data_IF_050973796781
#
_entry.id   IF_050973796781
#
_cell.length_a   1.000
_cell.length_b   1.000
_cell.length_c   1.000
_cell.angle_alpha   90.00
_cell.angle_beta   90.00
_cell.angle_gamma   90.00
#
_symmetry.space_group_name_H-M   'P 1'
#
loop_
_entity.id
_entity.type
_entity.pdbx_description
1 polymer ?
#
# COMPACT_ATOMS: atom_id res chain seq x y z
N UNK A 1 -7.08 -14.76 -18.94
CA UNK A 1 -7.87 -13.72 -17.50
C UNK A 1 -7.08 -14.36 -16.81
N UNK A 2 -6.75 -12.97 -16.78
CA UNK A 2 -5.17 -12.67 -15.72
C UNK A 2 -5.77 -12.80 -14.67
N UNK A 3 -7.13 -11.36 -14.03
CA UNK A 3 -7.08 -11.23 -12.48
C UNK A 3 -7.80 -12.43 -11.98
N UNK A 4 -8.87 -13.09 -12.85
CA UNK A 4 -9.21 -14.65 -12.23
C UNK A 4 -9.00 -15.33 -11.25
N UNK A 5 -7.26 -15.78 -12.58
CA UNK A 5 -5.83 -16.28 -12.08
C UNK A 5 -5.63 -15.62 -10.68
N UNK A 6 -5.68 -14.74 -10.83
CA UNK A 6 -4.98 -13.75 -9.35
C UNK A 6 -5.83 -13.82 -8.23
N UNK A 7 -6.86 -14.03 -8.61
CA UNK A 7 -7.95 -14.15 -7.04
C UNK A 7 -8.07 -15.69 -7.13
N UNK A 8 -7.71 -16.53 -7.68
CA UNK A 8 -7.91 -18.19 -7.73
C UNK A 8 -6.49 -18.51 -6.89
N UNK A 9 -5.69 -17.64 -7.45
CA UNK A 9 -4.10 -18.13 -6.56
C UNK A 9 -3.50 -17.38 -5.09
N UNK A 10 -4.67 -16.34 -5.11
CA UNK A 10 -4.61 -15.70 -3.63
C UNK A 10 -5.41 -16.62 -2.66
N UNK A 11 -5.90 -17.77 -2.91
CA UNK A 11 -6.93 -18.53 -2.08
C UNK A 11 -7.60 -18.04 -1.54
N UNK A 12 -8.48 -16.31 -2.16
CA UNK A 12 -9.43 -15.41 -1.47
C UNK A 12 -10.59 -15.62 -2.48
N UNK A 13 -10.80 -16.63 -3.25
CA UNK A 13 -11.94 -16.65 -3.88
C UNK A 13 -13.12 -16.45 -3.75
N UNK A 14 -12.94 -17.99 -2.11
CA UNK A 14 -14.19 -18.35 -1.46
C UNK A 14 -14.39 -17.77 -0.33
N UNK A 15 -13.40 -16.51 0.16
CA UNK A 15 -13.43 -15.48 1.27
C UNK A 15 -14.20 -14.34 0.39
N UNK A 16 -14.33 -13.54 -0.74
CA UNK A 16 -15.15 -12.75 -1.18
C UNK A 16 -16.74 -12.10 -0.80
N UNK A 17 -16.69 -12.54 0.23
CA UNK A 17 -18.13 -12.37 0.59
C UNK A 17 -19.09 -10.79 0.07
N UNK A 18 -17.70 -9.42 -0.05
CA UNK A 18 -18.71 -8.61 -0.54
C UNK A 18 -18.52 -8.79 -2.27
N UNK A 19 -18.17 -9.42 -2.88
CA UNK A 19 -18.08 -9.53 -4.65
C UNK A 19 -16.99 -8.78 -5.15
N UNK A 20 -16.79 -8.69 -6.22
CA UNK A 20 -16.55 -7.44 -7.06
C UNK A 20 -16.77 -5.94 -7.43
N UNK A 21 -16.03 -4.95 -6.98
CA UNK A 21 -16.60 -3.49 -7.35
C UNK A 21 -15.26 -2.79 -8.57
N UNK A 22 -16.43 -2.56 -9.64
CA UNK A 22 -15.28 -1.96 -10.66
C UNK A 22 -15.47 -0.25 -10.17
N UNK A 23 -14.50 0.13 -10.35
CA UNK A 23 -14.78 1.74 -10.03
C UNK A 23 -13.61 2.29 -10.95
N UNK A 24 -13.35 3.28 -11.06
CA UNK A 24 -12.50 4.60 -12.00
C UNK A 24 -13.21 4.42 -13.79
N UNK A 25 -13.41 5.58 -14.35
CA UNK A 25 -13.60 5.76 -15.42
C UNK A 25 -13.83 4.95 -16.45
N UNK A 26 -12.71 3.76 -16.46
CA UNK A 26 -13.46 2.55 -17.33
C UNK A 26 -14.11 2.07 -16.79
N UNK A 27 -14.63 2.60 -15.72
CA UNK A 27 -15.96 1.46 -15.16
C UNK A 27 -17.33 1.81 -16.00
N UNK A 28 -17.17 2.70 -16.74
CA UNK A 28 -17.84 3.54 -17.11
C UNK A 28 -18.02 2.59 -18.58
N UNK A 29 -17.45 2.40 -19.15
CA UNK A 29 -17.66 1.64 -20.45
C UNK A 29 -19.16 0.58 -20.57
N UNK A 30 -19.70 0.74 -21.47
CA UNK A 30 -20.96 -0.03 -21.85
C UNK A 30 -20.29 -1.94 -22.11
N UNK A 31 -21.58 -2.49 -21.10
CA UNK A 31 -20.76 -3.84 -21.21
C UNK A 31 -19.78 -4.36 -20.37
N UNK A 32 -19.14 -3.86 -19.23
CA UNK A 32 -18.05 -4.18 -18.54
C UNK A 32 -18.43 -4.92 -17.40
N UNK A 33 -19.38 -4.11 -16.58
CA UNK A 33 -20.12 -5.18 -16.14
C UNK A 33 -20.41 -6.86 -16.45
N UNK A 34 -21.16 -7.00 -17.13
CA UNK A 34 -21.77 -8.33 -18.36
C UNK A 34 -20.19 -8.93 -18.64
N UNK A 35 -19.26 -8.37 -19.30
CA UNK A 35 -17.93 -8.64 -19.48
C UNK A 35 -17.11 -9.50 -17.73
N UNK A 36 -17.18 -9.10 -16.94
CA UNK A 36 -16.48 -9.17 -15.42
C UNK A 36 -17.56 -10.13 -14.68
N UNK A 37 -18.68 -10.34 -14.78
CA UNK A 37 -19.68 -11.17 -14.55
C UNK A 37 -19.31 -12.56 -15.55
N UNK A 38 -19.03 -12.35 -16.23
CA UNK A 38 -18.78 -13.69 -17.80
C UNK A 38 -17.23 -13.95 -17.20
N UNK A 39 -16.40 -12.94 -16.61
CA UNK A 39 -15.07 -13.75 -16.30
C UNK A 39 -15.26 -13.91 -15.04
N UNK A 40 -15.76 -13.88 -13.95
CA UNK A 40 -15.56 -13.94 -12.73
C UNK A 40 -16.39 -14.85 -11.64
N UNK A 41 -17.45 -15.38 -12.74
CA UNK A 41 -18.58 -16.51 -12.83
C UNK A 41 -19.37 -16.27 -11.48
N UNK A 42 -19.50 -16.98 -10.96
CA UNK A 42 -21.03 -16.95 -9.40
C UNK A 42 -20.54 -15.98 -8.11
N UNK A 43 -19.27 -14.71 -8.50
CA UNK A 43 -19.33 -13.68 -7.42
C UNK A 43 -19.58 -12.34 -8.03
N UNK A 44 -20.48 -11.94 -7.27
CA UNK A 44 -21.03 -10.79 -7.53
C UNK A 44 -20.64 -9.29 -8.03
N UNK A 45 -21.08 -8.78 -8.92
CA UNK A 45 -20.00 -7.73 -9.77
C UNK A 45 -21.13 -6.43 -9.32
N UNK A 46 -20.34 -4.99 -8.93
CA UNK A 46 -20.82 -4.40 -8.89
C UNK A 46 -20.32 -3.36 -9.37
N UNK A 47 -20.89 -2.07 -10.08
CA UNK A 47 -20.32 -0.83 -10.43
C UNK A 47 -20.01 0.39 -9.28
N UNK A 48 -19.12 0.85 -8.71
CA UNK A 48 -18.68 1.40 -7.67
C UNK A 48 -19.77 2.88 -7.73
N UNK A 49 -19.72 3.38 -6.82
CA UNK A 49 -20.36 5.22 -6.60
C UNK A 49 -19.56 5.59 -5.40
N UNK A 50 -19.18 6.47 -5.33
CA UNK A 50 -18.28 7.49 -4.12
C UNK A 50 -18.99 7.86 -3.45
N UNK A 51 -19.20 7.63 -2.46
CA UNK A 51 -19.76 7.37 -0.70
C UNK A 51 -20.22 9.25 -0.98
N UNK A 52 -21.56 9.09 -0.49
CA UNK A 52 -22.41 10.68 -0.34
C UNK A 52 -21.74 11.30 0.65
N UNK A 53 -21.65 12.57 0.56
CA UNK A 53 -21.32 13.67 1.29
C UNK A 53 -21.98 14.97 1.42
N UNK A 54 -22.12 15.65 1.92
CA UNK A 54 -22.78 16.77 2.58
C UNK A 54 -22.10 17.82 1.14
N UNK A 55 -22.93 18.49 0.39
CA UNK A 55 -22.32 19.57 -0.74
C UNK A 55 -21.69 18.19 -1.65
N UNK A 56 -21.98 17.17 -2.10
CA UNK A 56 -21.47 16.67 -3.50
C UNK A 56 -22.32 16.67 -4.67
N UNK A 57 -22.25 17.62 -5.69
CA UNK A 57 -22.71 17.29 -6.87
C UNK A 57 -23.02 16.59 -7.73
N UNK A 58 -23.97 16.65 -8.45
CA UNK A 58 -24.60 15.15 -9.16
C UNK A 58 -23.66 14.55 -9.33
N UNK A 59 -22.51 15.52 -10.80
CA UNK A 59 -21.85 15.28 -11.93
C UNK A 59 -20.62 14.09 -11.11
N UNK A 60 -20.19 14.85 -9.74
CA UNK A 60 -19.05 13.60 -9.14
C UNK A 60 -19.25 12.52 -8.54
N UNK A 61 -20.78 11.87 -8.57
CA UNK A 61 -21.38 11.01 -8.41
C UNK A 61 -21.20 9.61 -9.14
N UNK A 62 -20.59 9.92 -9.91
CA UNK A 62 -20.08 8.90 -11.17
C UNK A 62 -18.80 7.74 -10.64
N UNK A 63 -18.18 6.62 -10.83
CA UNK A 63 -16.76 6.40 -10.54
C UNK A 63 -15.63 6.47 -11.26
N UNK A 64 -15.76 7.34 -11.71
CA UNK A 64 -14.61 8.54 -12.34
C UNK A 64 -13.90 9.52 -11.20
N UNK A 65 -14.91 9.46 -10.30
CA UNK A 65 -14.33 10.80 -9.28
C UNK A 65 -14.05 10.01 -7.92
N UNK A 66 -14.38 8.53 -7.85
CA UNK A 66 -14.11 7.74 -6.31
C UNK A 66 -12.48 7.38 -5.73
N UNK A 67 -11.53 7.47 -6.59
CA UNK A 67 -10.27 7.82 -5.94
C UNK A 67 -10.10 9.16 -5.35
N UNK A 68 -10.48 10.79 -6.25
CA UNK A 68 -10.31 12.09 -5.66
C UNK A 68 -11.61 12.06 -4.20
N UNK A 69 -12.51 11.35 -4.09
CA UNK A 69 -13.53 11.53 -3.41
C UNK A 69 -13.13 10.59 -1.61
N UNK A 70 -12.22 9.32 -2.40
CA UNK A 70 -11.84 8.74 -1.27
C UNK A 70 -10.90 9.51 -0.82
N UNK A 71 -9.62 9.98 -1.19
CA UNK A 71 -8.51 10.86 -0.74
C UNK A 71 -9.26 12.13 -0.14
N UNK A 72 -10.12 12.85 -0.45
CA UNK A 72 -10.64 13.93 0.23
C UNK A 72 -11.19 13.20 1.68
N UNK A 73 -11.87 12.21 1.83
CA UNK A 73 -12.66 11.59 2.93
C UNK A 73 -11.53 11.27 4.14
N UNK A 74 -10.52 10.50 3.82
CA UNK A 74 -9.38 10.05 3.87
C UNK A 74 -8.87 11.53 4.93
N UNK A 75 -8.45 12.13 3.67
CA UNK A 75 -7.83 13.18 4.80
C UNK A 75 -8.98 13.88 5.98
N UNK A 76 -9.80 13.99 5.31
CA UNK A 76 -11.13 14.54 6.36
C UNK A 76 -11.25 13.84 7.68
N UNK A 77 -11.45 12.42 7.80
CA UNK A 77 -12.17 11.31 8.80
C UNK A 77 -10.18 11.74 9.55
N UNK A 78 -11.18 11.32 10.77
CA UNK A 78 -9.74 11.14 12.07
C UNK A 78 -9.53 9.20 11.93
N UNK A 79 -8.77 8.85 10.84
CA UNK A 79 -8.21 7.58 11.31
C UNK A 79 -6.70 7.47 11.96
N UNK A 80 -6.53 6.01 12.28
CA UNK A 80 -5.66 5.86 13.19
C UNK A 80 -4.16 7.05 12.76
N UNK A 81 -3.25 7.48 13.67
CA UNK A 81 -2.29 7.92 13.43
C UNK A 81 -0.87 7.32 13.08
N UNK A 82 -1.21 5.64 13.08
CA UNK A 82 0.16 4.77 12.14
C UNK A 82 -0.91 4.26 11.02
N UNK A 83 0.00 4.18 10.21
CA UNK A 83 -0.27 3.37 8.80
C UNK A 83 0.62 2.87 8.37
N UNK A 84 0.47 1.87 7.33
CA UNK A 84 1.56 0.91 6.75
C UNK A 84 1.78 1.48 5.39
N UNK A 85 2.79 2.12 4.91
CA UNK A 85 2.81 2.60 3.48
C UNK A 85 3.35 1.27 2.81
N UNK A 86 3.58 1.68 1.38
CA UNK A 86 3.83 0.95 0.27
C UNK A 86 5.27 0.23 0.79
N UNK A 87 6.01 0.41 1.11
CA UNK A 87 7.55 -0.16 1.18
C UNK A 87 7.21 -1.07 3.16
N UNK A 88 6.13 -1.43 3.28
CA UNK A 88 5.90 -1.70 4.63
C UNK A 88 6.32 -1.00 5.57
N UNK A 89 6.82 0.44 5.72
CA UNK A 89 7.25 0.86 7.13
C UNK A 89 5.70 1.86 7.52
N UNK A 90 5.53 1.28 8.93
CA UNK A 90 5.11 2.18 9.97
C UNK A 90 5.20 4.14 9.81
N UNK A 91 4.36 4.89 9.33
CA UNK A 91 4.00 6.04 9.58
C UNK A 91 3.28 6.84 10.74
N UNK A 92 3.71 7.09 10.97
CA UNK A 92 2.88 8.45 12.09
C UNK A 92 2.61 9.81 11.70
N UNK A 93 1.61 9.91 11.74
CA UNK A 93 0.58 11.43 10.84
C UNK A 93 1.39 12.80 11.77
N UNK A 94 2.68 12.92 12.80
CA UNK A 94 3.53 13.49 12.90
C UNK A 94 4.83 13.56 12.36
N UNK A 95 4.93 12.44 11.51
CA UNK A 95 6.56 12.22 11.40
C UNK A 95 6.88 13.32 9.94
N UNK A 96 7.89 14.04 10.13
CA UNK A 96 8.05 14.93 8.71
C UNK A 96 7.99 13.85 7.50
N UNK A 97 7.57 14.42 6.54
CA UNK A 97 7.70 13.64 5.38
C UNK A 97 9.45 13.79 5.23
N UNK A 98 9.82 12.40 4.91
CA UNK A 98 11.02 11.84 4.26
C UNK A 98 11.23 12.82 2.92
N UNK A 99 12.26 13.32 3.28
CA UNK A 99 12.45 14.47 1.48
C UNK A 99 11.53 14.28 0.52
N UNK A 100 10.83 15.31 0.17
CA UNK A 100 10.01 15.13 -1.23
C UNK A 100 10.82 15.14 -2.28
N UNK A 101 10.85 14.08 -3.10
CA UNK A 101 11.18 13.69 -3.89
C UNK A 101 10.51 14.88 -4.59
N UNK A 102 11.10 16.42 -5.02
CA UNK A 102 10.20 16.94 -5.93
C UNK A 102 10.38 16.12 -7.55
N UNK A 103 9.42 16.37 -7.26
CA UNK A 103 8.80 15.42 -9.10
C UNK A 103 8.37 17.04 -9.83
N UNK A 104 9.64 17.28 -11.03
CA UNK A 104 9.94 18.47 -11.64
C UNK A 104 8.47 17.65 -12.79
N UNK A 105 7.41 18.02 -12.74
CA UNK A 105 6.70 18.25 -13.83
C UNK A 105 6.86 18.60 -15.12
N UNK A 106 7.85 19.70 -15.01
CA UNK A 106 8.57 20.48 -16.37
C UNK A 106 9.14 19.69 -17.25
N UNK A 107 9.77 18.38 -17.19
CA UNK A 107 11.03 18.05 -17.97
C UNK A 107 10.76 16.32 -19.00
N UNK A 108 9.29 15.73 -18.61
CA UNK A 108 9.10 14.88 -19.14
C UNK A 108 8.06 14.98 -20.40
N UNK A 109 8.39 15.67 -21.54
CA UNK A 109 7.77 15.36 -22.92
C UNK A 109 8.26 14.45 -23.51
N UNK A 110 9.53 13.76 -23.15
CA UNK A 110 10.41 13.09 -23.67
C UNK A 110 10.21 11.67 -23.24
N UNK A 111 9.19 10.83 -24.00
CA UNK A 111 9.01 9.09 -24.07
C UNK A 111 9.93 8.29 -23.20
N UNK A 112 9.90 8.10 -22.26
CA UNK A 112 10.40 6.84 -21.52
C UNK A 112 11.21 5.33 -22.39
N UNK A 113 12.36 5.70 -23.17
CA UNK A 113 12.84 4.15 -23.43
C UNK A 113 13.37 3.77 -22.22
N UNK A 114 12.65 2.31 -21.96
CA UNK A 114 13.63 1.87 -21.01
C UNK A 114 15.08 1.99 -21.06
N UNK A 115 15.42 2.39 -20.42
CA UNK A 115 17.28 2.13 -20.13
C UNK A 115 17.53 1.16 -18.72
N UNK A 116 18.38 -0.19 -19.36
CA UNK A 116 18.96 -1.03 -18.20
C UNK A 116 20.06 -0.20 -18.02
N UNK A 117 19.65 -0.17 -16.52
CA UNK A 117 20.78 0.44 -15.54
C UNK A 117 20.45 -0.14 -14.21
N UNK A 118 21.52 -1.42 -14.13
CA UNK A 118 21.91 -2.34 -13.02
C UNK A 118 22.65 -0.99 -11.68
N UNK A 119 22.13 -0.25 -10.65
CA UNK A 119 22.70 0.04 -9.72
C UNK A 119 23.01 -0.64 -8.35
N UNK A 120 23.85 -1.49 -8.20
CA UNK A 120 23.90 -1.84 -6.99
C UNK A 120 23.97 -0.87 -6.11
N UNK A 121 23.08 -0.26 -4.85
CA UNK A 121 23.17 0.40 -3.55
C UNK A 121 22.93 -0.47 -2.71
N UNK A 122 24.21 -0.95 -1.76
CA UNK A 122 23.93 -1.57 -0.74
C UNK A 122 23.06 -0.53 0.43
N UNK A 123 21.88 -1.19 1.05
CA UNK A 123 20.74 -0.23 1.72
C UNK A 123 21.73 -1.50 3.08
N UNK A 124 22.72 -0.69 4.33
CA UNK A 124 22.41 -0.98 6.00
C UNK A 124 21.57 -1.72 6.24
N UNK A 125 20.73 -2.51 6.28
CA UNK A 125 19.65 -3.57 6.99
C UNK A 125 19.50 -3.09 8.45
N UNK A 126 18.66 -2.74 8.99
CA UNK A 126 17.96 -3.43 10.00
C UNK A 126 16.64 -4.11 10.12
N UNK A 127 16.86 -5.45 9.97
CA UNK A 127 15.80 -7.01 9.75
C UNK A 127 15.58 -6.53 11.80
N UNK A 128 13.80 -6.23 11.61
CA UNK A 128 13.15 -6.79 12.92
C UNK A 128 13.32 -8.47 12.52
N UNK A 129 14.07 -8.70 13.90
CA UNK A 129 14.57 -10.55 14.09
C UNK A 129 12.72 -10.65 14.79
N UNK A 130 12.48 -11.74 14.04
CA UNK A 130 11.28 -12.85 14.05
C UNK A 130 11.79 -13.15 15.37
N UNK A 131 11.48 -13.88 16.40
CA UNK A 131 11.25 -14.02 17.45
C UNK A 131 11.67 -15.65 17.51
N UNK A 132 12.90 -16.06 18.21
CA UNK A 132 13.39 -17.10 18.78
C UNK A 132 13.50 -17.57 19.88
N UNK A 133 12.85 -17.91 20.77
CA UNK A 133 12.77 -18.14 22.21
C UNK A 133 14.60 -19.07 22.48
N UNK A 134 15.16 -19.13 23.06
CA UNK A 134 15.45 -19.55 24.62
C UNK A 134 16.76 -19.12 24.98
N UNK A 135 16.68 -18.87 26.39
CA UNK A 135 17.64 -18.64 27.62
C UNK A 135 19.54 -17.74 26.99
N UNK A 136 19.57 -16.50 28.27
CA UNK A 136 20.62 -16.76 29.07
C UNK A 136 20.80 -15.57 29.26
N UNK A 137 20.44 -15.75 30.55
CA UNK A 137 20.74 -13.85 31.41
C UNK A 137 22.05 -13.70 31.68
N UNK A 138 23.23 -14.08 31.15
CA UNK A 138 24.79 -14.16 31.70
C UNK A 138 25.85 -13.79 30.95
N UNK A 139 24.87 -12.65 29.84
CA UNK A 139 26.29 -11.78 28.88
C UNK A 139 25.91 -10.05 29.33
N UNK A 140 24.76 -9.81 30.75
CA UNK A 140 25.50 -8.54 30.84
C UNK A 140 26.49 -8.05 32.05
N UNK A 141 26.62 -9.62 32.47
CA UNK A 141 28.00 -9.49 33.51
C UNK A 141 29.20 -9.80 33.34
N UNK A 142 29.68 -10.37 31.54
CA UNK A 142 30.87 -10.39 31.34
C UNK A 142 31.44 -9.35 30.77
N UNK A 143 30.04 -8.30 30.39
CA UNK A 143 30.93 -6.83 29.50
C UNK A 143 31.19 -5.71 30.74
N UNK A 144 30.85 -5.99 31.74
CA UNK A 144 31.55 -4.91 32.39
C UNK A 144 32.67 -5.35 33.16
N UNK A 145 32.95 -6.76 33.12
CA UNK A 145 34.27 -7.11 33.48
C UNK A 145 35.28 -6.88 32.90
N UNK A 146 34.89 -6.83 31.04
CA UNK A 146 35.76 -6.18 29.66
C UNK A 146 36.53 -4.98 30.01
N UNK A 147 35.41 -3.82 30.41
CA UNK A 147 35.31 -2.28 30.76
C UNK A 147 36.29 -2.33 31.92
N UNK A 148 35.92 -2.62 33.17
CA UNK A 148 36.70 -2.70 34.07
C UNK A 148 38.70 -3.41 33.83
N UNK A 149 39.12 -4.35 32.97
CA UNK A 149 40.04 -5.14 32.66
C UNK A 149 40.75 -3.63 31.62
N UNK A 150 40.28 -3.50 30.70
CA UNK A 150 41.02 -1.76 30.05
C UNK A 150 40.99 -0.87 30.92
N UNK A 151 40.51 -0.45 32.23
CA UNK A 151 40.71 0.88 32.96
C UNK A 151 41.61 0.35 34.44
N UNK A 152 42.52 -0.61 34.23
CA UNK A 152 43.34 -1.06 34.88
C UNK A 152 44.78 -1.16 34.46
N UNK A 153 45.09 -1.18 32.94
CA UNK A 153 46.14 -1.28 32.43
C UNK A 153 46.21 -0.13 31.69
#
# INVERSE_FOLDING_TARGET
MILAQFIENSGLKDKIGAGIVLTGGFSQMEGIRELAVATFGSVPVRLAKPKEMNGLFENLRSPQFSSAIGLVLYAASAYTPYEIDANKRIRHSNEAPAEHTRIDLSDDLAILTPQLLNDEKKEKMISIVTKKEKKSEEAGTISKFWNWANQLF
#
